data_IF_547953333385
#
_entry.id   IF_547953333385
#
_cell.length_a   1.000
_cell.length_b   1.000
_cell.length_c   1.000
_cell.angle_alpha   90.00
_cell.angle_beta   90.00
_cell.angle_gamma   90.00
#
_symmetry.space_group_name_H-M   'P 1'
#
loop_
_entity.id
_entity.type
_entity.pdbx_description
1 polymer ?
#
# COMPACT_ATOMS: atom_id res chain seq x y z
N UNK A 1 -28.12 10.74 -64.10
CA UNK A 1 -28.38 12.37 -62.65
C UNK A 1 -28.66 11.56 -61.47
N UNK A 2 -27.24 11.01 -61.19
CA UNK A 2 -27.29 10.09 -59.71
C UNK A 2 -26.21 10.91 -58.58
N UNK A 3 -26.94 12.47 -57.64
CA UNK A 3 -25.70 12.79 -57.27
C UNK A 3 -26.25 13.62 -55.81
N UNK A 4 -27.77 13.90 -55.75
CA UNK A 4 -27.62 14.29 -54.36
C UNK A 4 -27.74 13.34 -53.03
N UNK A 5 -28.49 12.35 -53.23
CA UNK A 5 -28.81 10.96 -52.11
C UNK A 5 -27.17 10.28 -51.92
N UNK A 6 -26.03 10.07 -52.68
CA UNK A 6 -25.13 9.50 -52.06
C UNK A 6 -23.89 9.93 -51.34
N UNK A 7 -24.37 11.58 -51.72
CA UNK A 7 -23.17 12.64 -50.85
C UNK A 7 -24.01 13.14 -49.48
N UNK A 8 -25.30 12.76 -49.42
CA UNK A 8 -25.95 12.90 -48.01
C UNK A 8 -25.64 11.79 -47.10
N UNK A 9 -25.59 10.28 -47.82
CA UNK A 9 -25.47 8.90 -46.98
C UNK A 9 -23.83 9.19 -46.12
N UNK A 10 -22.93 9.71 -47.23
CA UNK A 10 -21.28 9.82 -46.70
C UNK A 10 -21.50 10.78 -45.59
N UNK A 11 -22.06 11.84 -45.86
CA UNK A 11 -22.17 12.98 -44.43
C UNK A 11 -22.55 11.95 -43.50
N UNK A 12 -23.31 11.44 -43.45
CA UNK A 12 -24.40 10.81 -42.48
C UNK A 12 -23.30 9.70 -41.51
N UNK A 13 -22.71 9.23 -42.38
CA UNK A 13 -21.60 7.85 -42.03
C UNK A 13 -20.38 8.74 -41.42
N UNK A 14 -20.24 9.39 -42.00
CA UNK A 14 -18.76 10.03 -41.12
C UNK A 14 -18.91 11.30 -40.23
N UNK A 15 -19.96 11.61 -39.78
CA UNK A 15 -20.77 12.03 -38.47
C UNK A 15 -20.87 11.10 -37.39
N UNK A 16 -21.58 9.41 -37.57
CA UNK A 16 -22.16 8.61 -36.94
C UNK A 16 -20.38 7.96 -36.68
N UNK A 17 -19.08 7.63 -37.46
CA UNK A 17 -17.83 7.61 -36.61
C UNK A 17 -17.30 8.65 -36.13
N UNK A 18 -17.38 10.23 -36.20
CA UNK A 18 -17.28 11.15 -35.63
C UNK A 18 -17.54 10.81 -33.80
N UNK A 19 -18.94 10.48 -34.07
CA UNK A 19 -19.82 10.80 -32.63
C UNK A 19 -19.31 9.40 -32.00
N UNK A 20 -19.19 8.27 -32.10
CA UNK A 20 -18.00 7.03 -32.21
C UNK A 20 -17.07 7.63 -31.01
N UNK A 21 -16.15 8.34 -31.97
CA UNK A 21 -14.97 8.22 -31.53
C UNK A 21 -14.76 9.56 -30.51
N UNK A 22 -15.93 10.53 -30.40
CA UNK A 22 -16.24 11.23 -29.04
C UNK A 22 -16.37 10.95 -28.03
N UNK A 23 -17.23 9.44 -28.15
CA UNK A 23 -17.93 8.59 -26.88
C UNK A 23 -16.95 7.98 -26.71
N UNK A 24 -15.95 7.09 -27.40
CA UNK A 24 -15.32 6.09 -26.94
C UNK A 24 -13.94 7.22 -25.93
N UNK A 25 -13.26 8.24 -26.64
CA UNK A 25 -12.70 9.56 -26.06
C UNK A 25 -13.12 9.69 -24.61
N UNK A 26 -14.09 10.24 -24.37
CA UNK A 26 -15.04 10.12 -23.01
C UNK A 26 -15.08 9.11 -22.08
N UNK A 27 -15.16 7.77 -22.63
CA UNK A 27 -15.42 6.31 -21.91
C UNK A 27 -13.98 6.98 -21.54
N UNK A 28 -12.56 6.51 -22.49
CA UNK A 28 -11.31 6.71 -21.60
C UNK A 28 -10.98 7.38 -20.76
N UNK A 29 -11.67 8.74 -20.81
CA UNK A 29 -11.03 9.94 -19.95
C UNK A 29 -11.73 9.52 -18.55
N UNK A 30 -12.73 9.52 -18.43
CA UNK A 30 -13.54 8.14 -17.25
C UNK A 30 -12.82 7.56 -16.53
N UNK A 31 -12.46 6.73 -17.51
CA UNK A 31 -11.25 5.56 -16.40
C UNK A 31 -10.07 5.73 -16.40
N UNK A 32 -9.30 6.87 -16.92
CA UNK A 32 -8.22 7.76 -16.81
C UNK A 32 -8.71 8.63 -15.29
N UNK A 33 -9.29 9.31 -15.37
CA UNK A 33 -10.15 9.29 -13.95
C UNK A 33 -10.07 8.88 -12.76
N UNK A 34 -11.25 7.92 -12.77
CA UNK A 34 -10.91 6.76 -12.07
C UNK A 34 -9.91 6.53 -11.48
N UNK A 35 -8.77 5.97 -12.09
CA UNK A 35 -7.65 5.15 -11.81
C UNK A 35 -6.19 6.58 -11.22
N UNK A 36 -6.61 7.64 -11.41
CA UNK A 36 -5.90 8.85 -10.56
C UNK A 36 -6.51 9.10 -9.82
N UNK A 37 -7.89 9.07 -9.27
CA UNK A 37 -8.63 9.05 -7.81
C UNK A 37 -8.37 8.00 -7.07
N UNK A 38 -8.34 6.62 -8.09
CA UNK A 38 -7.40 5.37 -7.22
C UNK A 38 -6.64 5.52 -6.77
N UNK A 39 -5.32 6.05 -7.31
CA UNK A 39 -4.02 6.10 -7.04
C UNK A 39 -3.77 6.88 -5.89
N UNK A 40 -4.55 8.06 -6.02
CA UNK A 40 -4.36 9.03 -4.89
C UNK A 40 -5.20 8.76 -3.74
N UNK A 41 -6.21 8.35 -3.51
CA UNK A 41 -6.53 7.63 -2.76
C UNK A 41 -5.52 6.71 -1.75
N UNK A 42 -5.45 5.84 -2.67
CA UNK A 42 -3.83 4.71 -1.91
C UNK A 42 -3.06 5.49 -1.54
N UNK A 43 -2.53 6.79 -2.32
CA UNK A 43 -1.49 7.53 -1.82
C UNK A 43 -1.52 8.20 -0.49
N UNK A 44 -2.64 8.52 -0.18
CA UNK A 44 -3.08 9.42 1.09
C UNK A 44 -3.61 8.37 1.99
N UNK A 45 -4.05 7.11 1.74
CA UNK A 45 -3.76 6.24 2.91
C UNK A 45 -2.35 5.37 2.93
N UNK A 46 -1.39 5.36 2.47
CA UNK A 46 -0.45 5.24 2.53
C UNK A 46 0.35 6.25 3.32
N UNK A 47 0.29 7.77 2.86
CA UNK A 47 1.17 8.66 3.10
C UNK A 47 0.39 9.05 4.87
N UNK A 48 -0.67 8.62 5.25
CA UNK A 48 -1.49 8.93 6.41
C UNK A 48 -0.68 7.84 7.27
N UNK A 49 -0.46 6.60 6.81
CA UNK A 49 -0.05 5.11 7.46
C UNK A 49 1.26 5.85 7.71
N UNK A 50 1.83 6.70 7.42
CA UNK A 50 3.22 7.25 7.40
C UNK A 50 3.47 8.56 8.55
N UNK A 51 2.58 9.47 8.97
CA UNK A 51 2.65 10.17 9.90
C UNK A 51 2.18 9.29 11.28
N UNK A 52 1.77 8.11 11.31
CA UNK A 52 2.31 8.06 12.70
C UNK A 52 3.89 7.76 12.81
N UNK A 53 4.33 8.32 13.83
CA UNK A 53 5.56 7.85 14.16
C UNK A 53 5.98 6.66 14.45
N UNK A 54 6.89 5.98 13.67
CA UNK A 54 6.79 4.61 13.32
C UNK A 54 7.97 4.26 14.61
N UNK A 55 7.71 3.11 15.13
CA UNK A 55 8.67 2.42 16.73
C UNK A 55 9.94 2.21 16.02
N UNK A 56 10.81 3.58 16.50
CA UNK A 56 11.98 2.70 16.26
C UNK A 56 12.98 1.65 16.62
N UNK A 57 13.91 1.50 16.16
CA UNK A 57 14.63 0.00 16.37
C UNK A 57 15.10 0.43 17.29
N UNK A 58 15.77 1.46 18.00
CA UNK A 58 16.11 2.15 19.17
C UNK A 58 15.25 1.46 20.49
N UNK A 59 14.02 1.96 20.54
CA UNK A 59 12.82 2.06 21.08
C UNK A 59 12.56 0.56 21.82
N UNK A 60 12.22 -0.40 20.57
CA UNK A 60 12.25 -1.54 20.89
C UNK A 60 13.37 -3.18 21.35
N UNK A 61 14.44 -2.10 21.05
CA UNK A 61 15.93 -2.69 22.09
C UNK A 61 15.63 -2.40 23.14
N UNK A 62 15.14 -0.65 23.49
CA UNK A 62 15.13 -0.79 24.73
C UNK A 62 14.34 -1.53 25.24
N UNK A 63 12.96 -2.13 25.34
CA UNK A 63 11.85 -2.72 25.81
C UNK A 63 12.48 -3.92 25.95
N UNK A 64 13.00 -5.00 24.81
CA UNK A 64 13.66 -6.32 24.61
C UNK A 64 14.76 -5.89 26.26
N UNK A 65 15.75 -4.75 26.07
CA UNK A 65 16.54 -5.41 27.42
C UNK A 65 16.23 -5.05 28.55
N UNK A 66 14.43 -4.82 28.42
CA UNK A 66 14.11 -4.72 30.07
C UNK A 66 13.90 -6.26 30.31
N UNK A 67 13.70 -7.35 29.42
CA UNK A 67 12.99 -8.84 29.45
C UNK A 67 14.26 -9.69 30.24
N UNK A 68 14.05 -9.82 31.82
CA UNK A 68 14.92 -10.61 32.25
C UNK A 68 15.35 -11.75 31.56
N UNK A 69 14.33 -12.24 31.14
CA UNK A 69 14.31 -13.84 29.99
C UNK A 69 15.58 -13.64 28.79
N UNK A 70 15.82 -12.12 28.48
CA UNK A 70 17.13 -12.03 27.14
C UNK A 70 17.77 -11.21 27.58
N UNK A 71 18.77 -12.42 27.85
CA UNK A 71 20.33 -11.73 27.94
C UNK A 71 20.44 -10.77 26.79
N UNK A 72 21.25 -9.63 26.72
CA UNK A 72 21.50 -9.12 26.11
C UNK A 72 23.23 -9.72 24.75
N UNK A 73 23.73 -10.50 25.62
CA UNK A 73 24.42 -11.04 24.77
C UNK A 73 24.21 -12.52 24.30
N UNK A 74 22.59 -12.89 24.78
CA UNK A 74 22.03 -14.35 23.90
C UNK A 74 22.10 -14.20 22.25
N UNK A 75 21.61 -15.53 21.86
CA UNK A 75 21.44 -15.38 20.44
C UNK A 75 20.36 -14.83 20.10
N UNK A 76 19.41 -15.15 20.82
CA UNK A 76 17.53 -14.70 21.06
C UNK A 76 17.65 -13.26 21.13
N UNK A 77 19.00 -12.38 22.13
CA UNK A 77 18.94 -11.02 21.91
C UNK A 77 19.60 -10.30 20.13
N UNK A 78 20.14 -11.12 19.85
CA UNK A 78 20.71 -11.06 18.41
C UNK A 78 19.62 -11.49 17.30
N UNK A 79 19.11 -12.24 17.55
CA UNK A 79 17.69 -12.13 16.78
C UNK A 79 16.59 -11.31 16.95
N UNK A 80 16.05 -10.66 17.96
CA UNK A 80 15.60 -9.69 18.07
C UNK A 80 15.84 -8.30 17.33
N UNK A 81 17.17 -8.20 17.33
CA UNK A 81 17.70 -6.90 16.70
C UNK A 81 17.21 -7.11 15.20
N UNK A 82 17.43 -8.49 14.36
CA UNK A 82 17.35 -8.99 12.87
C UNK A 82 16.18 -8.67 12.78
N UNK A 83 14.82 -9.31 13.95
CA UNK A 83 13.60 -9.52 13.63
C UNK A 83 13.04 -8.05 13.63
N UNK A 84 13.26 -6.78 14.31
CA UNK A 84 13.03 -5.20 14.79
C UNK A 84 13.49 -4.75 13.43
N UNK A 85 14.37 -4.88 12.61
CA UNK A 85 14.11 -4.42 10.99
C UNK A 85 13.01 -4.12 10.37
N UNK A 86 12.09 -5.33 10.80
CA UNK A 86 10.88 -4.79 9.67
C UNK A 86 10.20 -4.15 10.90
N UNK A 87 9.30 -3.88 10.25
CA UNK A 87 8.03 -2.55 10.54
C UNK A 87 7.57 -3.05 11.59
N UNK A 88 6.35 -4.31 10.64
CA UNK A 88 5.29 -4.94 11.29
C UNK A 88 6.10 -5.61 12.59
N UNK A 89 7.05 -6.33 12.70
CA UNK A 89 7.55 -6.87 14.02
C UNK A 89 7.78 -6.02 15.17
N UNK A 90 7.77 -4.68 14.93
CA UNK A 90 8.52 -3.86 15.86
C UNK A 90 7.10 -3.62 16.61
N UNK A 91 5.86 -3.44 15.77
CA UNK A 91 4.66 -3.16 16.18
C UNK A 91 4.12 -3.90 16.58
N UNK A 92 4.52 -4.98 16.20
CA UNK A 92 3.51 -6.66 16.98
C UNK A 92 4.33 -6.58 18.54
N UNK A 93 5.38 -6.08 18.73
CA UNK A 93 6.78 -6.48 19.97
C UNK A 93 5.60 -5.32 20.52
N UNK A 94 5.81 -4.09 20.13
CA UNK A 94 5.23 -3.36 21.19
C UNK A 94 3.78 -2.91 21.87
N UNK A 95 2.78 -3.83 20.59
CA UNK A 95 1.29 -4.22 20.60
C UNK A 95 1.07 -4.98 22.26
N UNK A 96 1.92 -6.30 22.26
CA UNK A 96 1.80 -7.16 22.97
C UNK A 96 1.76 -6.75 24.29
N UNK A 97 2.78 -5.34 24.70
CA UNK A 97 2.52 -4.60 25.79
C UNK A 97 3.42 -5.30 27.10
N UNK A 98 3.02 -6.97 27.58
CA UNK A 98 3.08 -7.71 28.97
C UNK A 98 4.71 -8.39 28.22
N UNK A 99 6.06 -8.70 29.21
CA UNK A 99 7.09 -8.67 29.08
C UNK A 99 6.80 -10.41 28.99
N UNK A 100 6.26 -11.13 29.51
CA UNK A 100 6.16 -12.77 29.32
C UNK A 100 5.56 -12.82 27.79
N UNK A 101 4.52 -12.62 27.61
CA UNK A 101 3.85 -12.35 26.19
C UNK A 101 4.99 -12.08 25.03
N UNK A 102 6.03 -10.97 25.68
CA UNK A 102 6.94 -10.71 24.48
C UNK A 102 8.23 -11.61 24.34
N UNK A 103 8.23 -12.00 25.27
CA UNK A 103 8.89 -13.38 25.67
C UNK A 103 8.85 -14.34 24.45
N UNK A 104 7.70 -14.85 24.78
CA UNK A 104 7.11 -15.76 24.44
C UNK A 104 6.88 -15.54 22.75
N UNK A 105 6.77 -14.79 22.48
CA UNK A 105 6.40 -14.17 20.92
C UNK A 105 7.88 -14.34 20.31
N UNK A 106 9.03 -13.60 20.83
CA UNK A 106 9.88 -13.63 20.26
C UNK A 106 10.94 -15.05 20.39
N UNK A 107 10.51 -16.14 20.93
CA UNK A 107 10.59 -17.48 21.04
C UNK A 107 10.75 -18.06 20.29
N UNK A 108 8.99 -18.09 19.77
CA UNK A 108 8.63 -18.62 18.51
C UNK A 108 8.78 -18.44 17.12
N UNK A 109 9.01 -16.66 17.08
CA UNK A 109 9.84 -16.66 15.86
C UNK A 109 11.21 -16.70 15.53
N UNK A 110 12.06 -17.71 16.53
CA UNK A 110 13.28 -18.63 15.87
C UNK A 110 13.12 -19.53 15.29
N UNK A 111 11.70 -20.23 15.57
CA UNK A 111 12.05 -21.57 15.09
C UNK A 111 11.20 -21.46 13.54
#
# INVERSE_FOLDING_TARGET
MERPMKRANVFKSEMEKHTKRVAAATKLYKQLDLICNAIEKRSMMNGAQNDQPSISIEHVIELMSKIEQIPSESELFMLGKRLFMTKENREMFVALKDPETQFAWHKQEQA
#
